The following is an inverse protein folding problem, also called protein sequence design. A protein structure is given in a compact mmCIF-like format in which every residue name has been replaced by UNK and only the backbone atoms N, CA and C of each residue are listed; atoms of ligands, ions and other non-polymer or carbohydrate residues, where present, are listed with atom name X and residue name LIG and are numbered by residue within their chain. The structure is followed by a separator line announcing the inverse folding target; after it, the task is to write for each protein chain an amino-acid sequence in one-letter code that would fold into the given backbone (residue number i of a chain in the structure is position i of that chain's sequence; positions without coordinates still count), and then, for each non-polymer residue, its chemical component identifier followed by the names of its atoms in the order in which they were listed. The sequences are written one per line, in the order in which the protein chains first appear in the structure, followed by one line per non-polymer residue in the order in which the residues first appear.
data_IF_516751292022
#
_entry.id   IF_516751292022
#
_cell.length_a   1.000
_cell.length_b   1.000
_cell.length_c   1.000
_cell.angle_alpha   90.00
_cell.angle_beta   90.00
_cell.angle_gamma   90.00
#
_symmetry.space_group_name_H-M   'P 1'
#
loop_
_entity.id
_entity.type
_entity.pdbx_description
1 polymer ?
#
# COMPACT_ATOMS: atom_id res chain seq x y z
N UNK A 1 24.99 11.90 -5.68
CA UNK A 1 23.88 12.34 -4.08
C UNK A 1 22.56 11.24 -4.61
N UNK A 2 22.87 10.08 -3.42
CA UNK A 2 21.82 9.52 -3.27
C UNK A 2 19.78 9.71 -3.24
N UNK A 3 19.43 9.56 -4.61
CA UNK A 3 18.32 9.86 -4.06
C UNK A 3 17.21 9.72 -2.96
N UNK A 4 17.27 8.83 -2.36
CA UNK A 4 16.79 8.63 -0.87
C UNK A 4 16.82 9.47 0.38
N UNK A 5 18.56 10.08 0.10
CA UNK A 5 19.07 10.78 1.14
C UNK A 5 18.91 12.13 0.93
N UNK A 6 18.29 12.38 -0.39
CA UNK A 6 17.96 13.71 -0.90
C UNK A 6 16.46 14.12 -0.03
N UNK A 7 15.61 13.48 -0.09
CA UNK A 7 14.17 13.29 0.27
C UNK A 7 14.71 13.45 2.21
N UNK A 8 15.42 12.24 2.37
CA UNK A 8 15.79 12.52 3.54
C UNK A 8 15.51 13.79 4.36
N UNK A 9 16.69 14.26 3.67
CA UNK A 9 17.04 15.72 3.93
C UNK A 9 16.41 16.74 3.89
N UNK A 10 15.20 16.59 3.18
CA UNK A 10 13.98 17.46 2.81
C UNK A 10 12.75 17.13 3.97
N UNK A 11 12.54 16.24 3.93
CA UNK A 11 11.39 15.44 4.76
C UNK A 11 10.50 15.29 4.15
N UNK A 12 10.98 15.24 2.59
CA UNK A 12 10.02 14.55 1.28
C UNK A 12 9.19 13.21 1.52
N UNK A 13 8.45 12.64 1.53
CA UNK A 13 7.55 11.84 1.35
C UNK A 13 7.96 10.84 -0.13
N UNK A 14 8.91 10.00 -0.44
CA UNK A 14 9.18 9.13 -1.36
C UNK A 14 7.92 8.27 -1.57
N UNK A 15 7.71 8.60 -3.06
CA UNK A 15 6.40 7.66 -3.67
C UNK A 15 6.73 6.61 -4.16
N UNK A 16 6.07 5.63 -3.58
CA UNK A 16 6.53 3.61 -4.53
C UNK A 16 5.32 3.22 -4.78
N UNK A 17 5.43 2.57 -6.47
CA UNK A 17 4.90 2.33 -7.27
C UNK A 17 5.26 0.63 -7.72
N UNK A 18 4.60 0.13 -7.17
CA UNK A 18 4.32 -1.45 -7.01
C UNK A 18 3.18 -1.96 -8.43
N UNK A 19 3.90 -2.51 -9.34
CA UNK A 19 3.92 -3.13 -10.42
C UNK A 19 4.54 -4.82 -10.65
N UNK A 20 3.32 -4.97 -11.12
CA UNK A 20 3.25 -6.93 -11.01
C UNK A 20 4.87 -7.04 -12.07
N UNK A 21 5.29 -7.98 -11.50
CA UNK A 21 7.09 -8.40 -12.45
C UNK A 21 7.94 -7.61 -12.93
N UNK A 22 7.89 -6.47 -11.80
CA UNK A 22 9.00 -5.69 -11.93
C UNK A 22 9.57 -4.78 -10.09
N UNK A 23 8.99 -5.82 -9.05
CA UNK A 23 8.78 -5.70 -7.37
C UNK A 23 10.20 -5.41 -7.45
N UNK A 24 11.43 -6.01 -8.08
CA UNK A 24 12.72 -5.77 -7.78
C UNK A 24 13.58 -4.37 -7.79
N UNK A 25 12.81 -3.49 -8.66
CA UNK A 25 13.32 -2.54 -8.68
C UNK A 25 12.12 -1.33 -7.41
N UNK A 26 11.50 -2.08 -6.88
CA UNK A 26 10.99 -1.28 -5.68
C UNK A 26 12.35 -0.55 -3.83
N UNK A 27 12.24 0.60 -4.14
CA UNK A 27 13.28 0.85 -3.49
C UNK A 27 12.87 1.01 -1.87
N UNK A 28 11.69 0.59 -0.97
CA UNK A 28 11.13 0.30 -0.34
C UNK A 28 12.02 0.57 1.75
N UNK A 29 12.10 2.10 0.93
CA UNK A 29 12.87 2.85 1.99
C UNK A 29 11.70 3.78 2.54
N UNK A 30 12.00 4.26 3.99
CA UNK A 30 11.05 5.33 4.28
C UNK A 30 11.94 6.82 4.53
N UNK A 31 11.69 7.57 3.77
CA UNK A 31 11.87 8.59 3.90
C UNK A 31 12.09 9.85 5.06
N UNK A 32 11.13 9.82 5.48
CA UNK A 32 10.22 10.17 6.82
C UNK A 32 9.27 9.38 7.24
N UNK A 33 8.41 9.68 8.60
CA UNK A 33 7.44 9.23 8.89
C UNK A 33 5.70 8.46 8.10
N UNK A 34 6.30 8.79 6.85
CA UNK A 34 5.00 8.94 6.25
C UNK A 34 5.73 8.10 4.88
N UNK A 35 4.81 6.89 4.79
CA UNK A 35 4.66 6.45 2.87
C UNK A 35 3.47 6.81 2.34
N UNK A 36 3.69 6.91 1.25
CA UNK A 36 2.83 6.61 0.16
C UNK A 36 3.29 5.52 -0.85
N UNK A 37 2.28 4.79 -0.66
CA UNK A 37 2.27 3.23 -1.70
C UNK A 37 1.52 3.69 -2.97
N UNK A 38 1.23 3.54 -4.44
CA UNK A 38 0.47 3.12 -5.53
C UNK A 38 0.34 2.02 -5.81
N UNK A 39 -0.34 0.79 -5.06
CA UNK A 39 -0.61 -0.46 -6.06
C UNK A 39 -1.39 -0.27 -7.11
N UNK A 40 -0.30 -1.27 -8.03
CA UNK A 40 -1.23 -1.90 -9.52
C UNK A 40 -1.18 -2.67 -9.85
N UNK A 41 -2.19 -3.42 -9.70
CA UNK A 41 -2.70 -4.79 -9.61
C UNK A 41 -2.80 -5.38 -11.32
N UNK A 42 -2.60 -6.47 -11.21
CA UNK A 42 -2.79 -7.29 -12.25
C UNK A 42 -4.17 -8.15 -12.49
N UNK A 43 -4.67 -7.98 -12.09
CA UNK A 43 -6.02 -8.83 -11.85
C UNK A 43 -5.73 -10.34 -12.03
N UNK A 44 -4.55 -10.72 -10.80
CA UNK A 44 -4.18 -11.80 -10.63
C UNK A 44 -3.86 -12.60 -9.45
N UNK A 45 -4.36 -13.76 -9.26
CA UNK A 45 -4.00 -14.43 -7.94
C UNK A 45 -2.94 -13.94 -7.03
N UNK A 46 -1.36 -13.72 -7.61
CA UNK A 46 -0.45 -12.93 -7.75
C UNK A 46 -0.61 -11.64 -6.66
N UNK A 47 -1.87 -10.99 -6.74
CA UNK A 47 -2.27 -9.64 -5.80
C UNK A 47 -2.86 -9.75 -4.63
N UNK A 48 -3.26 -10.65 -4.48
CA UNK A 48 -3.21 -11.09 -3.42
C UNK A 48 -1.60 -11.14 -2.06
N UNK A 49 -1.13 -12.28 -2.89
CA UNK A 49 -0.11 -12.13 -2.29
C UNK A 49 0.69 -11.21 -2.30
N UNK A 50 0.90 -10.71 -3.21
CA UNK A 50 1.77 -9.41 -3.31
C UNK A 50 1.43 -8.25 -2.10
N UNK A 51 0.03 -8.01 -1.85
CA UNK A 51 -0.65 -7.58 -0.36
C UNK A 51 -0.42 -7.81 0.51
N UNK A 52 -0.61 -9.19 1.02
CA UNK A 52 0.42 -9.64 2.05
C UNK A 52 1.53 -9.04 2.50
N UNK A 53 2.54 -9.62 2.04
CA UNK A 53 3.63 -8.98 1.37
C UNK A 53 3.75 -7.47 2.45
N UNK A 54 3.16 -6.72 1.51
CA UNK A 54 3.02 -5.51 1.93
C UNK A 54 2.23 -5.21 3.17
N UNK A 55 1.17 -6.23 4.04
CA UNK A 55 1.10 -5.81 5.21
C UNK A 55 2.09 -6.53 6.27
N UNK A 56 3.08 -7.04 5.95
CA UNK A 56 4.23 -7.68 6.12
C UNK A 56 5.11 -6.46 6.45
N UNK A 57 5.34 -5.92 5.58
CA UNK A 57 6.22 -4.62 5.60
C UNK A 57 5.57 -3.68 6.15
N UNK A 58 4.67 -2.92 6.23
CA UNK A 58 3.82 -2.16 7.32
C UNK A 58 3.66 -2.42 8.29
N UNK A 59 3.39 -3.51 9.08
CA UNK A 59 4.00 -4.02 10.40
C UNK A 59 5.27 -3.79 10.97
N UNK A 60 6.34 -3.70 9.68
CA UNK A 60 8.02 -3.62 10.01
C UNK A 60 7.96 -2.48 10.01
N UNK A 61 7.53 -1.56 9.11
CA UNK A 61 8.04 -0.06 9.28
C UNK A 61 7.19 0.41 10.44
N UNK A 62 5.89 0.10 10.50
CA UNK A 62 5.62 0.67 12.08
C UNK A 62 6.48 0.47 13.24
N UNK A 63 7.22 -0.35 13.69
CA UNK A 63 8.01 -0.88 14.43
C UNK A 63 9.44 0.41 14.33
N UNK A 64 9.54 0.16 12.81
CA UNK A 64 10.40 1.53 12.30
C UNK A 64 10.47 3.21 12.47
N UNK A 65 8.88 3.66 12.85
CA UNK A 65 8.24 4.58 13.15
C UNK A 65 7.32 5.11 12.36
N UNK A 66 6.97 4.56 11.29
CA UNK A 66 5.97 5.01 10.24
C UNK A 66 4.94 5.41 11.26
N UNK A 67 3.94 6.71 10.98
CA UNK A 67 3.13 6.90 11.40
C UNK A 67 1.86 6.94 10.61
N UNK A 68 2.23 7.41 9.47
CA UNK A 68 1.07 7.85 8.47
C UNK A 68 0.98 6.97 7.01
N UNK A 69 0.30 5.91 6.78
CA UNK A 69 0.24 5.76 5.54
C UNK A 69 -0.79 5.96 4.16
N UNK A 70 -0.68 6.44 3.39
CA UNK A 70 -1.26 6.60 2.22
C UNK A 70 -1.12 5.12 1.33
N UNK A 71 -2.01 4.60 0.96
CA UNK A 71 -2.02 3.17 0.33
C UNK A 71 -3.35 3.19 -0.51
N UNK A 72 -2.71 3.11 -2.16
CA UNK A 72 -3.89 3.17 -3.07
C UNK A 72 -3.28 2.17 -4.00
N UNK A 73 -4.83 1.63 -3.83
CA UNK A 73 -5.08 0.56 -4.77
C UNK A 73 -5.21 0.67 -6.19
N UNK A 74 -5.04 0.37 -7.62
CA UNK A 74 -5.78 0.59 -8.92
C UNK A 74 -5.07 -0.44 -9.59
N UNK A 75 -6.58 -1.11 -10.07
CA UNK A 75 -6.78 -1.87 -11.06
C UNK A 75 -7.65 -1.57 -12.23
N UNK A 76 -6.83 -2.45 -13.53
CA UNK A 76 -8.08 -2.26 -14.25
C UNK A 76 -9.77 -2.46 -14.70
N UNK A 77 -9.53 -3.68 -14.04
CA UNK A 77 -11.31 -4.21 -13.68
C UNK A 77 -11.74 -3.24 -12.27
N UNK A 78 -12.69 -2.73 -12.01
CA UNK A 78 -13.58 -1.64 -10.96
C UNK A 78 -13.98 -2.60 -9.90
N UNK A 79 -14.33 -3.54 -9.94
CA UNK A 79 -14.72 -4.84 -9.36
C UNK A 79 -13.84 -4.92 -8.03
N UNK A 80 -12.31 -5.21 -8.81
CA UNK A 80 -11.67 -6.11 -8.07
C UNK A 80 -10.72 -4.85 -7.50
N UNK A 81 -10.99 -3.75 -7.26
CA UNK A 81 -10.47 -2.76 -6.32
C UNK A 81 -11.19 -2.63 -5.03
N UNK A 82 -11.91 -2.77 -5.12
CA UNK A 82 -12.53 -2.48 -3.40
C UNK A 82 -12.20 -4.21 -2.71
N UNK A 83 -12.18 -5.14 -3.69
CA UNK A 83 -11.72 -6.80 -2.94
C UNK A 83 -10.56 -6.89 -2.16
N UNK A 84 -9.69 -6.22 -3.10
CA UNK A 84 -8.31 -6.27 -2.53
C UNK A 84 -8.33 -5.40 -1.63
N UNK A 85 -8.84 -3.60 -1.52
CA UNK A 85 -8.57 -3.47 -0.31
C UNK A 85 -9.21 -3.77 0.41
N UNK A 86 -10.56 -4.47 0.62
CA UNK A 86 -11.11 -5.22 1.59
C UNK A 86 -10.28 -6.55 2.35
N UNK A 87 -9.28 -7.05 1.54
CA UNK A 87 -8.14 -8.11 2.06
C UNK A 87 -7.35 -7.18 2.38
N UNK A 88 -6.82 -6.47 2.06
CA UNK A 88 -5.63 -5.75 2.62
C UNK A 88 -5.81 -4.96 3.95
N UNK A 89 -7.17 -4.77 3.76
CA UNK A 89 -7.73 -3.59 5.15
C UNK A 89 -7.96 -4.74 6.19
N UNK A 90 -8.33 -6.17 5.99
CA UNK A 90 -8.75 -7.34 7.15
C UNK A 90 -7.06 -8.02 7.49
N UNK A 91 -6.03 -7.75 6.35
CA UNK A 91 -4.78 -8.16 6.90
C UNK A 91 -3.71 -7.10 7.77
N UNK A 92 -4.12 -5.98 7.28
CA UNK A 92 -3.59 -5.06 8.19
C UNK A 92 -4.54 -5.05 9.58
N UNK A 93 -5.67 -4.87 9.91
CA UNK A 93 -6.33 -5.09 11.09
C UNK A 93 -5.67 -6.01 11.89
N UNK A 94 -5.88 -7.24 11.24
CA UNK A 94 -5.18 -8.14 12.31
C UNK A 94 -4.36 -8.05 12.49
N UNK A 95 -2.73 -7.90 12.04
CA UNK A 95 -1.65 -7.66 12.21
C UNK A 95 -1.12 -6.69 12.81
N UNK A 96 -2.04 -5.51 12.86
CA UNK A 96 -1.61 -4.51 13.55
C UNK A 96 -2.39 -3.97 14.92
N UNK A 97 -4.11 -4.62 15.25
CA UNK A 97 -5.09 -4.22 15.72
C UNK A 97 -5.88 -3.16 15.88
N UNK A 98 -5.91 -2.50 14.37
CA UNK A 98 -6.13 -1.65 14.26
C UNK A 98 -7.78 -1.69 13.77
N UNK A 99 -8.51 -0.62 13.79
CA UNK A 99 -9.91 -1.14 13.68
C UNK A 99 -10.33 0.05 12.10
N UNK A 100 -9.80 -0.32 10.94
CA UNK A 100 -9.62 0.19 9.59
C UNK A 100 -11.03 -0.07 9.17
N UNK A 101 -12.07 0.52 8.37
CA UNK A 101 -13.15 0.51 8.09
C UNK A 101 -12.71 -0.36 6.36
N UNK A 102 -13.57 -1.56 6.32
CA UNK A 102 -13.64 -2.15 5.06
C UNK A 102 -14.92 -1.40 4.49
N UNK A 103 -14.71 -1.30 2.81
CA UNK A 103 -15.77 -0.92 2.36
C UNK A 103 -16.93 -1.82 1.70
N UNK A 104 -17.86 -1.64 2.16
CA UNK A 104 -18.93 -2.17 2.08
C UNK A 104 -19.49 -2.25 0.46
N UNK A 105 -19.77 -3.38 0.04
CA UNK A 105 -20.58 -3.62 -1.40
C UNK A 105 -21.90 -3.02 -1.89
N UNK A 106 -22.25 -1.98 -0.76
CA UNK A 106 -23.51 -1.49 -0.91
C UNK A 106 -23.28 -0.10 -1.04
N UNK A 107 -22.20 0.58 -0.91
CA UNK A 107 -21.73 1.84 -1.26
C UNK A 107 -20.88 1.77 -2.72
N UNK A 108 -21.04 1.41 -3.35
CA UNK A 108 -20.83 0.95 -4.69
C UNK A 108 -21.22 2.50 -6.18
N UNK A 109 -21.46 3.24 -4.90
CA UNK A 109 -21.72 4.93 -5.64
C UNK A 109 -20.28 5.31 -5.59
N UNK A 110 -19.49 5.11 -5.17
CA UNK A 110 -18.27 5.99 -4.65
C UNK A 110 -17.86 5.56 -6.30
N UNK A 111 -17.37 6.34 -7.12
CA UNK A 111 -16.59 6.13 -8.24
C UNK A 111 -15.16 6.80 -7.95
N UNK A 112 -14.16 5.75 -7.46
CA UNK A 112 -12.94 5.92 -7.29
C UNK A 112 -12.22 6.85 -8.39
N UNK A 113 -12.96 7.28 -9.67
CA UNK A 113 -12.47 7.97 -10.99
C UNK A 113 -13.20 9.07 -10.97
#
# INVERSE_FOLDING_TARGET
KNYTSLLEKLGMTNIIVDTAGRRELLHMHLTNDTAFVRYVGANAASDYDRLDEWVDRIVKWREEGLKTLYFFIHQNVEEASPLLAAHFIKGINEKTGLTISVPNKADASISLF
#
